data_IF_711074703163
#
_entry.id   IF_711074703163
#
_cell.length_a   1.000
_cell.length_b   1.000
_cell.length_c   1.000
_cell.angle_alpha   90.00
_cell.angle_beta   90.00
_cell.angle_gamma   90.00
#
_symmetry.space_group_name_H-M   'P 1'
#
loop_
_entity.id
_entity.type
_entity.pdbx_description
1 polymer ?
#
# COMPACT_ATOMS: atom_id res chain seq x y z
N UNK A 1 45.13 32.59 -4.92
CA UNK A 1 44.42 31.59 -6.42
C UNK A 1 44.14 29.83 -6.10
N UNK A 2 43.32 29.97 -5.41
CA UNK A 2 43.17 28.45 -5.68
C UNK A 2 41.45 28.42 -5.23
N UNK A 3 40.75 27.44 -5.98
CA UNK A 3 39.52 27.47 -6.26
C UNK A 3 39.56 25.71 -5.25
N UNK A 4 37.95 26.02 -4.51
CA UNK A 4 37.79 25.00 -3.54
C UNK A 4 36.60 24.87 -4.25
N UNK A 5 36.02 23.79 -4.98
CA UNK A 5 35.52 22.85 -5.82
C UNK A 5 34.65 22.23 -4.12
N UNK A 6 32.85 23.05 -4.63
CA UNK A 6 32.49 22.28 -3.23
C UNK A 6 31.95 20.72 -3.77
N UNK A 7 32.32 19.93 -3.03
CA UNK A 7 31.52 18.08 -3.06
C UNK A 7 30.38 18.33 -2.92
N UNK A 8 29.58 17.80 -3.77
CA UNK A 8 27.77 17.65 -3.24
C UNK A 8 27.71 16.55 -2.42
N UNK A 9 27.58 16.46 -1.28
CA UNK A 9 27.20 15.62 -0.13
C UNK A 9 25.85 14.82 -0.72
N UNK A 10 26.16 14.01 -1.56
CA UNK A 10 25.00 12.64 -2.02
C UNK A 10 24.99 12.16 -0.69
N UNK A 11 23.83 12.36 0.49
CA UNK A 11 23.72 11.55 1.64
C UNK A 11 23.70 10.30 1.32
N UNK A 12 23.68 9.22 2.19
CA UNK A 12 23.56 7.72 1.95
C UNK A 12 22.15 7.75 1.54
N UNK A 13 22.17 6.69 0.36
CA UNK A 13 20.86 5.66 -0.11
C UNK A 13 20.50 4.74 0.65
N UNK A 14 19.63 4.57 1.66
CA UNK A 14 19.36 3.93 2.57
C UNK A 14 18.70 2.43 1.84
N UNK A 15 19.85 1.69 1.35
CA UNK A 15 19.28 0.20 1.05
C UNK A 15 19.83 -0.67 1.98
N UNK A 16 18.88 -1.67 1.50
CA UNK A 16 19.14 -2.84 2.73
C UNK A 16 20.03 -3.97 1.74
N UNK A 17 20.71 -4.56 2.31
CA UNK A 17 21.59 -5.84 1.72
C UNK A 17 21.34 -6.90 0.98
N UNK A 18 20.01 -6.64 0.78
CA UNK A 18 19.34 -7.93 -0.08
C UNK A 18 19.36 -8.16 -1.48
N UNK A 19 20.15 -7.15 -2.31
CA UNK A 19 19.40 -6.67 -3.67
C UNK A 19 20.76 -7.23 -4.56
N UNK A 20 21.45 -8.19 -4.05
CA UNK A 20 23.07 -8.47 -5.01
C UNK A 20 22.43 -9.69 -5.21
N UNK A 21 21.28 -10.98 -4.56
CA UNK A 21 21.23 -11.76 -5.06
C UNK A 21 20.28 -12.23 -6.03
N UNK A 22 18.90 -10.91 -6.16
CA UNK A 22 18.10 -11.55 -6.80
C UNK A 22 18.17 -11.19 -8.74
N UNK A 23 19.50 -10.67 -9.19
CA UNK A 23 19.34 -9.98 -10.69
C UNK A 23 19.77 -10.96 -11.67
N UNK A 24 19.64 -12.24 -11.27
CA UNK A 24 19.79 -13.54 -12.12
C UNK A 24 18.36 -14.44 -12.36
N UNK A 25 17.87 -14.19 -13.53
CA UNK A 25 16.63 -15.13 -13.92
C UNK A 25 14.94 -14.42 -14.19
N UNK A 26 15.25 -13.77 -15.33
CA UNK A 26 14.33 -13.33 -15.89
C UNK A 26 14.51 -12.59 -17.27
N UNK A 27 14.25 -14.13 -18.33
CA UNK A 27 14.36 -14.12 -19.66
C UNK A 27 13.07 -13.51 -20.50
N UNK A 28 13.29 -12.35 -21.31
CA UNK A 28 11.30 -11.95 -21.51
C UNK A 28 10.78 -12.95 -22.70
N UNK A 29 10.00 -13.22 -22.30
CA UNK A 29 9.03 -14.57 -22.87
C UNK A 29 8.18 -13.35 -23.59
N UNK A 30 7.89 -13.66 -24.83
CA UNK A 30 7.33 -12.71 -26.04
C UNK A 30 5.84 -13.52 -25.97
N UNK A 31 5.03 -13.13 -25.28
CA UNK A 31 3.53 -13.55 -25.14
C UNK A 31 2.87 -12.25 -25.77
N UNK A 32 2.12 -12.65 -26.99
CA UNK A 32 1.29 -11.51 -27.61
C UNK A 32 0.15 -11.16 -26.56
N UNK A 33 -0.67 -9.89 -26.45
CA UNK A 33 -1.22 -9.44 -25.86
C UNK A 33 -2.74 -10.09 -26.22
N UNK A 34 -3.57 -10.85 -25.26
CA UNK A 34 -4.55 -11.44 -25.25
C UNK A 34 -5.42 -9.94 -24.65
N UNK A 35 -6.10 -9.26 -25.80
CA UNK A 35 -7.06 -7.98 -25.20
C UNK A 35 -7.95 -8.57 -24.33
N UNK A 36 -8.13 -8.03 -23.10
CA UNK A 36 -9.18 -8.44 -22.65
C UNK A 36 -10.69 -7.70 -22.72
N UNK A 37 -11.27 -8.03 -23.73
CA UNK A 37 -12.48 -7.01 -24.62
C UNK A 37 -13.46 -6.50 -23.26
N UNK A 38 -12.66 -5.23 -22.76
CA UNK A 38 -13.65 -4.60 -22.19
C UNK A 38 -15.65 -4.07 -22.76
N UNK A 39 -16.34 -4.52 -22.28
CA UNK A 39 -18.00 -4.29 -22.58
C UNK A 39 -17.97 -2.85 -22.20
N UNK A 40 -17.41 -1.55 -22.79
CA UNK A 40 -17.87 -0.22 -22.59
C UNK A 40 -19.42 -0.33 -22.44
N UNK A 41 -19.66 -0.04 -20.86
CA UNK A 41 -20.95 0.52 -20.67
C UNK A 41 -21.17 1.92 -20.39
N UNK A 42 -21.13 2.81 -21.73
CA UNK A 42 -21.72 4.26 -20.96
C UNK A 42 -22.21 4.77 -20.05
N UNK A 43 -22.93 3.92 -18.90
CA UNK A 43 -23.45 4.34 -18.24
C UNK A 43 -22.06 4.66 -16.78
N UNK A 44 -22.38 5.93 -16.03
CA UNK A 44 -21.96 6.19 -15.00
C UNK A 44 -22.03 5.20 -13.43
N UNK A 45 -21.38 5.13 -13.20
CA UNK A 45 -21.10 4.21 -11.74
C UNK A 45 -21.75 5.42 -10.68
N UNK A 46 -22.43 4.90 -10.06
CA UNK A 46 -22.65 5.80 -9.02
C UNK A 46 -22.38 4.94 -7.39
N UNK A 47 -21.65 5.48 -6.37
CA UNK A 47 -21.38 5.29 -5.28
C UNK A 47 -21.24 6.15 -4.13
N UNK A 48 -21.73 5.87 -3.23
CA UNK A 48 -22.16 6.45 -1.88
C UNK A 48 -20.67 5.51 -0.96
N UNK A 49 -20.34 6.92 -0.74
CA UNK A 49 -18.61 7.28 0.47
C UNK A 49 -19.00 6.76 1.99
N UNK A 50 -20.46 6.64 2.13
CA UNK A 50 -20.73 6.25 3.63
C UNK A 50 -20.84 4.65 3.71
N UNK A 51 -20.77 4.01 2.92
CA UNK A 51 -21.18 2.97 2.22
C UNK A 51 -19.85 2.47 3.35
N UNK A 52 -19.90 0.99 4.12
CA UNK A 52 -19.17 -0.59 4.40
C UNK A 52 -18.40 0.59 5.68
N UNK A 53 -16.91 0.83 5.41
CA UNK A 53 -16.21 1.72 6.40
C UNK A 53 -16.52 3.16 6.78
N UNK A 54 -16.82 3.41 5.25
CA UNK A 54 -17.45 4.59 5.31
C UNK A 54 -16.11 5.84 4.94
N UNK A 55 -14.71 5.56 4.78
CA UNK A 55 -13.50 6.39 4.85
C UNK A 55 -13.21 6.80 3.45
N UNK A 56 -11.76 6.82 3.10
CA UNK A 56 -11.07 7.42 2.24
C UNK A 56 -10.56 6.08 0.91
N UNK A 57 -11.29 4.85 1.44
CA UNK A 57 -11.15 3.65 0.28
C UNK A 57 -11.17 3.48 -1.06
N UNK A 58 -13.14 3.72 -0.46
CA UNK A 58 -13.86 3.57 -2.27
C UNK A 58 -13.29 4.75 -3.15
N UNK A 59 -13.43 5.81 -2.68
CA UNK A 59 -12.74 6.91 -3.62
C UNK A 59 -11.19 6.28 -4.59
N UNK A 60 -10.89 5.52 -3.54
CA UNK A 60 -9.04 5.55 -4.67
C UNK A 60 -9.46 3.95 -4.74
N UNK A 61 -9.81 3.61 -4.77
CA UNK A 61 -10.03 2.28 -5.39
C UNK A 61 -10.91 2.33 -6.90
N UNK A 62 -12.12 3.44 -6.41
CA UNK A 62 -13.10 3.99 -7.29
C UNK A 62 -12.11 4.52 -8.83
N UNK A 63 -11.11 5.31 -8.16
CA UNK A 63 -10.10 6.20 -9.00
C UNK A 63 -9.48 4.80 -10.12
N UNK A 64 -8.74 4.23 -9.38
CA UNK A 64 -8.11 3.21 -9.68
C UNK A 64 -8.81 2.66 -10.87
N UNK A 65 -9.88 1.91 -10.33
CA UNK A 65 -11.07 0.95 -11.22
C UNK A 65 -11.46 1.88 -12.61
N UNK A 66 -11.77 3.34 -11.89
CA UNK A 66 -11.87 4.05 -13.43
C UNK A 66 -11.38 4.27 -14.37
N UNK A 67 -10.01 4.56 -14.27
CA UNK A 67 -9.18 4.43 -15.09
C UNK A 67 -8.70 3.02 -15.73
N UNK A 68 -8.55 1.92 -14.65
CA UNK A 68 -8.42 0.88 -15.73
C UNK A 68 -9.78 0.49 -16.37
N UNK A 69 -10.92 0.27 -16.10
CA UNK A 69 -11.89 0.15 -16.84
C UNK A 69 -12.46 1.19 -18.17
N UNK A 70 -12.04 2.24 -18.06
CA UNK A 70 -12.34 3.74 -18.86
C UNK A 70 -13.91 4.25 -18.35
N UNK A 71 -14.28 3.61 -17.38
CA UNK A 71 -15.91 3.66 -16.82
C UNK A 71 -15.88 5.21 -15.81
N UNK A 72 -16.59 6.46 -16.35
CA UNK A 72 -16.99 7.30 -15.52
C UNK A 72 -17.74 7.10 -14.02
N UNK A 73 -17.49 7.52 -13.19
CA UNK A 73 -18.07 7.55 -11.91
C UNK A 73 -18.72 8.74 -11.04
N UNK A 74 -19.57 8.78 -10.20
CA UNK A 74 -19.88 9.56 -9.48
C UNK A 74 -20.04 9.18 -7.90
N UNK A 75 -19.02 9.65 -7.12
CA UNK A 75 -19.04 9.34 -5.76
C UNK A 75 -19.88 10.57 -4.71
N UNK A 76 -20.61 10.05 -4.10
CA UNK A 76 -21.67 10.92 -3.20
C UNK A 76 -20.44 10.93 -1.67
N UNK A 77 -21.75 11.47 -0.80
CA UNK A 77 -21.01 11.47 0.72
C UNK A 77 -19.86 10.90 1.26
N UNK A 78 -18.95 11.32 0.61
CA UNK A 78 -17.21 11.20 0.68
C UNK A 78 -17.11 11.21 2.44
N UNK A 79 -16.61 10.55 2.77
CA UNK A 79 -16.12 10.06 4.03
C UNK A 79 -16.78 10.64 5.18
N UNK A 80 -18.43 10.73 4.89
CA UNK A 80 -19.65 10.85 5.63
C UNK A 80 -19.78 10.47 7.26
N UNK A 81 -18.94 9.04 7.42
CA UNK A 81 -18.84 9.08 8.96
C UNK A 81 -17.91 9.30 9.73
N UNK A 82 -16.83 10.03 9.08
CA UNK A 82 -15.76 10.08 9.79
C UNK A 82 -15.58 11.76 10.08
N UNK A 83 -14.74 12.04 11.10
CA UNK A 83 -14.76 13.25 11.64
C UNK A 83 -14.11 14.24 11.09
N UNK A 84 -13.30 14.58 10.29
CA UNK A 84 -13.84 15.43 8.89
C UNK A 84 -14.45 14.69 7.70
N UNK A 85 -15.05 14.96 7.46
CA UNK A 85 -15.85 14.47 6.17
C UNK A 85 -15.66 15.14 4.70
N UNK A 86 -15.65 14.57 3.91
CA UNK A 86 -15.44 15.09 2.28
C UNK A 86 -13.51 15.02 2.18
N UNK A 87 -13.23 15.20 1.35
CA UNK A 87 -11.79 15.24 0.77
C UNK A 87 -10.92 16.01 1.74
N UNK A 88 -10.10 15.35 2.36
CA UNK A 88 -8.94 15.76 2.94
C UNK A 88 -7.48 15.83 1.94
N UNK A 89 -6.84 16.67 2.31
CA UNK A 89 -5.31 16.89 1.46
C UNK A 89 -4.75 15.58 0.62
N UNK A 90 -4.75 14.20 1.07
CA UNK A 90 -3.97 13.83 1.14
C UNK A 90 -5.45 12.55 -0.50
N UNK A 91 -6.61 12.78 0.00
CA UNK A 91 -7.74 12.34 -0.81
C UNK A 91 -7.50 13.41 -2.30
N UNK A 92 -7.68 14.48 -1.81
CA UNK A 92 -7.49 15.10 -2.95
C UNK A 92 -6.10 15.22 -3.95
N UNK A 93 -5.29 15.06 -3.69
CA UNK A 93 -3.99 14.20 -4.13
C UNK A 93 -4.26 13.20 -4.44
N UNK A 94 -4.92 12.01 -4.39
CA UNK A 94 -4.91 10.80 -4.98
C UNK A 94 -6.41 11.36 -6.54
N UNK A 95 -7.08 12.14 -6.22
CA UNK A 95 -7.97 12.65 -7.73
C UNK A 95 -7.00 13.54 -8.23
N UNK A 96 -6.43 14.43 -7.76
CA UNK A 96 -5.30 15.16 -8.53
C UNK A 96 -4.58 14.47 -9.76
N UNK A 97 -3.75 13.37 -9.15
CA UNK A 97 -2.75 12.29 -9.76
C UNK A 97 -3.72 11.66 -10.71
N UNK A 98 -4.22 11.11 -10.09
CA UNK A 98 -5.22 10.22 -11.11
C UNK A 98 -5.64 10.57 -12.00
N UNK A 99 -5.82 12.47 -11.85
CA UNK A 99 -6.53 12.86 -13.15
C UNK A 99 -5.06 13.34 -14.42
N UNK A 100 -3.90 13.47 -13.57
CA UNK A 100 -2.82 13.85 -14.13
C UNK A 100 -2.28 12.78 -15.20
N UNK A 101 -2.16 11.41 -14.49
CA UNK A 101 -1.75 10.27 -15.27
C UNK A 101 -2.76 9.90 -16.14
N UNK A 102 -4.12 10.09 -15.86
CA UNK A 102 -4.86 9.47 -17.36
C UNK A 102 -5.43 11.13 -18.49
N UNK A 103 -5.69 12.06 -17.88
CA UNK A 103 -6.37 13.40 -18.24
C UNK A 103 -7.41 13.00 -18.07
N UNK A 104 -7.73 13.09 -16.88
CA UNK A 104 -9.24 12.91 -16.77
C UNK A 104 -9.85 14.21 -16.38
N UNK A 105 -11.12 14.14 -16.86
CA UNK A 105 -11.97 15.32 -16.59
C UNK A 105 -12.71 15.19 -15.55
N UNK A 106 -12.77 15.92 -14.36
CA UNK A 106 -13.24 15.86 -12.85
C UNK A 106 -13.60 17.00 -12.13
N UNK A 107 -14.66 17.14 -11.46
CA UNK A 107 -15.33 18.26 -10.62
C UNK A 107 -15.47 18.02 -9.23
N UNK A 108 -15.81 18.53 -8.40
CA UNK A 108 -16.22 18.46 -7.10
C UNK A 108 -14.74 17.98 -6.60
N UNK A 109 -13.17 18.31 -7.07
CA UNK A 109 -12.28 18.05 -6.59
C UNK A 109 -11.48 19.23 -5.68
N UNK A 110 -12.10 19.66 -4.34
CA UNK A 110 -11.86 20.81 -3.69
C UNK A 110 -11.84 19.98 -1.86
N UNK A 111 -10.90 20.84 -0.63
CA UNK A 111 -11.17 20.34 0.03
C UNK A 111 -12.51 20.32 1.13
N UNK A 112 -12.65 19.87 1.58
CA UNK A 112 -14.16 19.31 2.04
C UNK A 112 -15.29 19.47 1.28
N UNK A 113 -14.95 18.72 0.13
CA UNK A 113 -15.89 18.62 -0.84
C UNK A 113 -16.77 16.68 -0.71
N UNK A 114 -18.06 16.67 -0.40
CA UNK A 114 -18.76 15.49 -0.12
C UNK A 114 -19.13 14.74 -1.77
N UNK A 115 -18.77 15.29 -2.83
CA UNK A 115 -18.99 14.99 -4.23
C UNK A 115 -17.97 14.87 -5.15
N UNK A 116 -17.85 14.01 -5.86
CA UNK A 116 -16.81 14.15 -6.49
C UNK A 116 -17.40 13.37 -8.14
N UNK A 117 -17.02 13.60 -9.58
CA UNK A 117 -17.30 13.13 -10.30
C UNK A 117 -16.01 13.06 -11.09
N UNK A 118 -15.69 11.72 -11.58
CA UNK A 118 -14.48 11.25 -12.51
C UNK A 118 -14.55 11.04 -13.60
N UNK A 119 -13.81 11.47 -14.76
CA UNK A 119 -14.68 10.86 -16.16
C UNK A 119 -12.81 10.41 -16.68
N UNK A 120 -12.35 9.04 -16.66
CA UNK A 120 -10.77 8.88 -16.94
C UNK A 120 -10.82 8.70 -18.71
N UNK A 121 -9.49 9.75 -19.01
CA UNK A 121 -8.69 9.34 -20.49
C UNK A 121 -7.66 8.53 -20.59
N UNK A 122 -7.05 8.84 -21.31
CA UNK A 122 -5.80 8.06 -21.59
C UNK A 122 -4.83 8.45 -20.99
N UNK A 123 -4.26 6.54 -20.09
CA UNK A 123 -3.18 6.57 -19.35
C UNK A 123 -1.64 7.12 -20.02
N UNK A 124 -0.83 8.11 -19.44
CA UNK A 124 0.23 8.22 -20.23
C UNK A 124 1.03 7.51 -18.93
N UNK A 125 2.50 6.94 -19.74
CA UNK A 125 4.30 6.61 -19.12
C UNK A 125 4.51 8.07 -19.09
N UNK A 126 5.39 8.12 -17.68
CA UNK A 126 6.54 9.19 -17.52
C UNK A 126 6.39 9.34 -16.50
N UNK A 127 7.42 10.51 -15.96
CA UNK A 127 7.84 11.30 -14.90
C UNK A 127 7.03 11.60 -13.81
N UNK A 128 6.44 11.92 -12.44
CA UNK A 128 5.30 12.37 -12.10
C UNK A 128 5.96 12.58 -10.80
N UNK A 129 5.53 13.87 -10.28
CA UNK A 129 6.30 14.50 -8.91
C UNK A 129 4.86 14.50 -8.27
N UNK A 130 4.26 14.53 -6.96
CA UNK A 130 3.13 14.94 -6.13
C UNK A 130 3.68 15.24 -5.24
N UNK A 131 3.19 16.81 -4.63
CA UNK A 131 3.27 16.59 -3.14
C UNK A 131 1.98 17.13 -2.64
N UNK A 132 1.73 16.62 -1.53
CA UNK A 132 0.54 16.22 -0.52
C UNK A 132 0.34 17.48 0.16
N UNK A 133 1.47 18.44 0.60
CA UNK A 133 1.73 19.55 1.39
C UNK A 133 1.38 19.77 2.75
N UNK A 134 1.64 18.15 3.19
CA UNK A 134 0.94 18.12 4.53
C UNK A 134 1.56 16.51 5.31
N UNK A 135 1.41 16.24 6.18
CA UNK A 135 1.90 14.49 6.59
C UNK A 135 0.79 13.70 6.05
N UNK A 136 -0.11 13.56 4.83
CA UNK A 136 -1.08 13.01 4.37
C UNK A 136 -0.14 11.76 3.70
N UNK A 137 -0.59 10.45 3.52
CA UNK A 137 0.05 9.01 3.57
C UNK A 137 0.58 8.89 1.85
N UNK A 138 1.85 9.47 1.70
CA UNK A 138 2.27 8.89 0.29
C UNK A 138 2.39 7.43 0.11
N UNK A 139 2.02 6.64 0.84
CA UNK A 139 1.93 5.11 0.31
C UNK A 139 0.29 5.19 -0.64
N UNK A 140 -0.83 5.69 0.08
CA UNK A 140 -2.20 5.91 -0.40
C UNK A 140 -1.93 6.56 -2.25
N UNK A 141 -1.78 7.28 -2.36
CA UNK A 141 -1.31 8.23 -3.66
C UNK A 141 -0.46 6.80 -4.30
N UNK A 142 0.19 6.46 -3.86
CA UNK A 142 0.94 4.83 -4.70
C UNK A 142 -0.09 3.98 -5.23
N UNK A 143 -0.29 3.65 -4.20
CA UNK A 143 -1.57 2.34 -4.36
C UNK A 143 -2.76 3.23 -5.43
N UNK A 144 -3.36 4.19 -5.26
CA UNK A 144 -4.34 4.44 -6.53
C UNK A 144 -3.73 4.44 -7.97
N UNK A 145 -2.43 5.24 -7.85
CA UNK A 145 -1.53 5.08 -9.52
C UNK A 145 -0.69 3.74 -10.02
N UNK A 146 -0.42 3.11 -9.33
CA UNK A 146 0.28 2.06 -9.68
C UNK A 146 0.00 1.05 -10.57
N UNK A 147 -1.47 0.61 -10.34
CA UNK A 147 -2.38 -0.66 -11.22
C UNK A 147 -2.56 0.04 -12.28
N UNK A 148 -3.16 1.73 -12.56
CA UNK A 148 -3.54 2.22 -13.71
C UNK A 148 -2.19 2.06 -14.62
N UNK A 149 -0.70 2.58 -14.07
CA UNK A 149 0.44 2.97 -14.59
C UNK A 149 0.79 1.16 -15.25
N UNK A 150 1.02 0.01 -14.13
CA UNK A 150 0.73 -1.06 -14.41
C UNK A 150 0.56 -1.50 -15.76
N UNK A 151 -0.78 -1.21 -15.80
CA UNK A 151 -1.79 -2.31 -17.04
C UNK A 151 -2.50 -1.20 -18.03
N UNK A 152 -1.80 -0.47 -18.49
CA UNK A 152 -2.41 0.56 -19.16
C UNK A 152 -1.65 1.57 -19.83
N UNK A 153 -0.22 1.37 -19.64
CA UNK A 153 0.93 1.73 -19.83
C UNK A 153 1.66 0.30 -20.73
N UNK A 154 2.55 1.28 -21.68
CA UNK A 154 4.06 0.05 -22.68
C UNK A 154 5.01 0.57 -22.16
N UNK A 155 5.30 1.47 -21.55
CA UNK A 155 6.74 2.29 -20.98
C UNK A 155 6.39 1.96 -19.55
N UNK A 156 7.73 2.20 -18.84
CA UNK A 156 7.97 2.25 -17.61
C UNK A 156 7.69 3.61 -16.83
N UNK A 157 6.61 3.83 -15.95
CA UNK A 157 6.51 5.18 -15.14
C UNK A 157 7.25 5.09 -14.06
N UNK A 158 7.78 6.57 -13.48
CA UNK A 158 8.50 7.14 -12.28
C UNK A 158 7.41 7.95 -11.59
N UNK A 159 7.19 7.69 -9.95
CA UNK A 159 6.54 8.29 -9.26
C UNK A 159 6.85 8.59 -8.10
N UNK A 160 7.22 10.20 -7.95
CA UNK A 160 7.59 10.46 -6.30
C UNK A 160 6.75 11.53 -5.97
N UNK A 161 6.59 10.78 -4.73
CA UNK A 161 5.75 11.70 -3.61
C UNK A 161 6.23 12.02 -2.42
N UNK A 162 5.71 13.51 -1.95
CA UNK A 162 6.23 14.46 -0.81
C UNK A 162 4.94 14.06 0.16
N UNK A 163 5.33 13.36 0.95
CA UNK A 163 4.06 13.36 2.42
C UNK A 163 4.36 13.16 3.79
N UNK A 164 3.91 12.30 4.13
CA UNK A 164 4.03 11.46 5.16
C UNK A 164 4.49 10.10 4.81
N UNK A 165 5.06 9.15 5.32
CA UNK A 165 5.76 7.96 5.19
C UNK A 165 5.73 6.79 5.93
N UNK A 166 5.45 7.54 7.27
CA UNK A 166 4.88 6.84 8.57
C UNK A 166 3.61 7.63 9.44
N UNK A 167 2.28 6.93 8.81
CA UNK A 167 1.37 7.42 9.22
C UNK A 167 0.53 6.52 10.01
N UNK A 168 -0.50 7.23 10.60
CA UNK A 168 -1.66 5.95 11.05
C UNK A 168 -2.51 6.07 10.86
N UNK A 169 -3.12 4.97 9.92
CA UNK A 169 -4.63 4.13 9.49
C UNK A 169 -3.83 4.20 8.41
N UNK A 170 -2.66 3.92 7.64
CA UNK A 170 -1.92 3.70 6.39
C UNK A 170 -0.82 2.88 6.13
N UNK A 171 -0.62 2.28 5.39
CA UNK A 171 0.43 1.34 5.40
C UNK A 171 2.08 2.04 4.99
N UNK A 172 2.50 1.98 5.72
CA UNK A 172 3.97 2.85 6.10
C UNK A 172 4.96 2.86 4.72
N UNK A 173 6.04 2.92 4.67
CA UNK A 173 7.00 2.93 3.46
C UNK A 173 7.51 1.00 3.62
N UNK A 174 7.85 0.82 4.97
CA UNK A 174 8.69 -0.32 4.66
C UNK A 174 7.32 -1.64 4.82
N UNK A 175 5.74 -1.22 4.79
CA UNK A 175 4.86 -2.28 4.33
C UNK A 175 5.19 -1.98 3.11
N UNK A 176 5.15 -1.20 2.31
CA UNK A 176 4.66 -1.55 0.79
C UNK A 176 6.45 -2.22 0.30
N UNK A 177 7.20 -1.97 0.45
CA UNK A 177 8.31 -2.38 0.23
C UNK A 177 8.37 -4.09 0.09
N UNK A 178 8.54 -4.29 1.59
CA UNK A 178 8.65 -5.67 2.57
C UNK A 178 7.61 -6.28 1.82
N UNK A 179 6.17 -5.55 1.94
CA UNK A 179 5.13 -6.74 1.51
C UNK A 179 4.24 -6.62 0.45
N UNK A 180 3.78 -5.35 0.60
CA UNK A 180 3.12 -5.06 -0.74
C UNK A 180 3.73 -5.14 -2.06
N UNK A 181 4.67 -4.21 -2.24
CA UNK A 181 5.16 -4.86 -3.37
C UNK A 181 5.83 -6.16 -4.06
N UNK A 182 5.96 -6.86 -2.84
CA UNK A 182 6.36 -8.79 -3.11
C UNK A 182 4.78 -9.57 -3.31
N UNK A 183 4.03 -8.94 -3.19
CA UNK A 183 2.57 -9.14 -3.67
C UNK A 183 2.23 -9.00 -5.21
N UNK A 184 2.26 -8.02 -4.90
CA UNK A 184 2.08 -7.52 -6.23
C UNK A 184 3.68 -8.40 -7.79
N UNK A 185 4.50 -8.33 -7.24
CA UNK A 185 6.05 -9.20 -7.75
C UNK A 185 4.99 -10.71 -8.00
N UNK A 186 4.37 -11.07 -7.08
CA UNK A 186 3.86 -12.67 -7.66
C UNK A 186 2.94 -12.63 -8.30
N UNK A 187 1.92 -11.95 -8.36
CA UNK A 187 0.80 -11.40 -9.37
C UNK A 187 1.56 -10.85 -11.07
N UNK A 188 3.04 -10.60 -10.81
CA UNK A 188 3.55 -10.10 -12.23
C UNK A 188 3.94 -8.64 -12.51
N UNK A 189 3.18 -8.00 -11.55
CA UNK A 189 3.56 -6.42 -11.52
C UNK A 189 4.44 -6.22 -10.67
N UNK A 190 5.81 -6.10 -11.76
CA UNK A 190 7.33 -5.00 -11.16
C UNK A 190 6.95 -3.41 -10.40
N UNK A 191 6.97 -3.71 -9.08
CA UNK A 191 7.15 -2.09 -8.85
C UNK A 191 8.24 -2.45 -7.80
N UNK A 192 9.32 -1.12 -7.84
CA UNK A 192 10.02 -0.74 -6.61
C UNK A 192 9.61 0.44 -6.16
N UNK A 193 9.92 0.14 -4.97
CA UNK A 193 9.81 1.37 -3.81
C UNK A 193 10.52 1.86 -3.57
N UNK A 194 11.63 3.28 -3.22
CA UNK A 194 12.62 3.78 -2.44
C UNK A 194 12.04 4.88 -1.26
N UNK A 195 12.48 4.81 -0.21
CA UNK A 195 12.09 6.26 0.94
C UNK A 195 13.50 7.04 0.59
N UNK A 196 13.20 8.15 0.08
CA UNK A 196 14.56 9.21 -0.26
C UNK A 196 14.75 9.80 1.31
N UNK A 197 13.55 10.22 1.61
CA UNK A 197 13.45 10.29 3.31
C UNK A 197 11.93 10.25 4.37
N UNK A 198 12.44 9.72 5.21
CA UNK A 198 11.72 9.56 6.17
C UNK A 198 10.63 10.56 6.41
N UNK A 199 9.09 10.82 6.65
CA UNK A 199 8.13 11.95 6.74
C UNK A 199 7.68 11.49 8.09
N UNK A 200 7.04 12.05 9.68
CA UNK A 200 6.52 11.57 10.37
C UNK A 200 5.71 13.03 10.34
N UNK A 201 4.00 12.72 11.47
CA UNK A 201 3.19 13.72 11.44
C UNK A 201 3.73 15.01 12.84
N UNK A 202 3.65 16.13 12.74
CA UNK A 202 2.74 16.79 12.14
C UNK A 202 2.71 17.43 10.43
N UNK A 203 4.26 17.39 9.95
CA UNK A 203 4.63 18.11 9.19
C UNK A 203 4.79 17.28 7.51
N UNK A 204 5.14 16.39 7.43
CA UNK A 204 5.81 15.16 7.12
C UNK A 204 7.06 15.65 6.01
N UNK A 205 6.86 15.97 4.90
CA UNK A 205 8.16 16.39 4.56
C UNK A 205 9.11 15.37 4.09
N UNK A 206 8.92 13.71 4.28
CA UNK A 206 8.90 12.60 3.78
C UNK A 206 9.00 12.34 2.19
N UNK A 207 9.64 11.66 1.24
CA UNK A 207 9.62 11.95 -0.12
C UNK A 207 10.02 9.98 -0.03
N UNK A 208 8.99 9.22 -1.23
CA UNK A 208 8.56 8.40 -1.19
C UNK A 208 9.05 8.22 -3.17
N UNK A 209 10.00 7.46 -3.52
CA UNK A 209 10.09 7.16 -5.15
C UNK A 209 9.48 5.85 -5.81
N UNK A 210 8.93 5.59 -6.50
CA UNK A 210 8.05 4.43 -7.12
C UNK A 210 8.58 4.29 -8.19
N UNK A 211 9.18 3.36 -8.71
CA UNK A 211 9.18 2.71 -10.64
C UNK A 211 7.83 1.60 -10.80
N UNK A 212 7.51 1.78 -12.04
CA UNK A 212 6.04 1.12 -12.41
C UNK A 212 6.57 0.37 -13.72
N UNK A 213 6.95 -1.07 -13.73
CA UNK A 213 6.89 -1.10 -14.72
C UNK A 213 5.32 -2.09 -15.46
N UNK A 214 5.20 -1.18 -17.01
CA UNK A 214 4.56 -2.29 -17.24
C UNK A 214 4.00 -3.90 -16.96
N UNK A 215 3.49 -4.49 -17.13
CA UNK A 215 2.72 -5.38 -17.27
C UNK A 215 1.17 -6.28 -18.04
N UNK A 216 1.67 -7.03 -18.82
CA UNK A 216 1.25 -7.31 -19.78
C UNK A 216 -0.63 -8.13 -19.43
N UNK A 217 -0.08 -9.15 -18.37
CA UNK A 217 -1.11 -10.04 -17.51
C UNK A 217 -0.86 -10.02 -15.60
N UNK A 218 -1.77 -10.12 -15.07
CA UNK A 218 -2.19 -10.31 -13.66
C UNK A 218 -1.89 -11.49 -13.80
N UNK A 219 -0.99 -12.36 -13.01
CA UNK A 219 -0.90 -13.33 -12.56
C UNK A 219 -1.86 -13.78 -11.32
N UNK A 220 -2.46 -15.06 -11.38
CA UNK A 220 -3.47 -15.63 -10.23
C UNK A 220 -2.51 -15.91 -9.08
N UNK A 221 -2.94 -15.95 -7.79
CA UNK A 221 -2.61 -16.28 -6.61
C UNK A 221 -3.10 -17.50 -5.78
N UNK A 222 -2.66 -18.43 -5.30
CA UNK A 222 -3.26 -19.46 -4.43
C UNK A 222 -2.35 -19.64 -3.46
N UNK A 223 -3.00 -18.79 -2.47
CA UNK A 223 -2.46 -18.73 -0.80
C UNK A 223 -3.08 -19.33 0.31
N UNK A 224 -3.29 -20.68 0.41
CA UNK A 224 -4.56 -21.24 1.59
C UNK A 224 -3.15 -21.77 2.78
N UNK A 225 -2.39 -21.96 2.59
CA UNK A 225 -1.72 -22.50 3.42
C UNK A 225 -0.48 -21.48 4.37
N UNK A 226 -0.11 -21.47 5.24
CA UNK A 226 1.02 -20.51 5.99
C UNK A 226 1.77 -21.72 6.68
N UNK A 227 3.40 -21.59 6.81
CA UNK A 227 4.05 -22.53 7.42
C UNK A 227 4.57 -22.07 8.58
N UNK A 228 5.07 -22.76 9.65
CA UNK A 228 5.38 -22.20 10.91
C UNK A 228 6.23 -21.21 11.16
N UNK A 229 5.70 -19.79 11.25
CA UNK A 229 6.27 -19.04 12.19
C UNK A 229 6.82 -18.76 13.05
N UNK A 230 8.31 -19.26 13.05
CA UNK A 230 9.49 -19.20 14.10
C UNK A 230 10.34 -18.64 14.50
N UNK A 231 10.54 -17.85 13.46
CA UNK A 231 11.80 -16.29 13.42
C UNK A 231 11.31 -15.14 12.66
N UNK A 232 11.23 -13.75 13.09
CA UNK A 232 11.25 -12.67 12.81
C UNK A 232 12.35 -11.76 12.66
N UNK A 233 12.47 -11.09 11.41
CA UNK A 233 13.28 -9.85 11.35
C UNK A 233 12.79 -8.49 12.33
N UNK A 234 13.36 -7.52 11.95
CA UNK A 234 12.32 -5.87 12.47
C UNK A 234 13.26 -5.24 12.32
N UNK A 235 13.04 -4.20 12.70
CA UNK A 235 13.41 -2.96 12.88
C UNK A 235 13.25 -2.18 14.20
N UNK A 236 13.71 -1.51 14.72
CA UNK A 236 13.49 -0.12 15.15
C UNK A 236 14.45 1.42 15.03
N UNK A 237 13.13 2.40 14.34
CA UNK A 237 14.17 3.34 14.12
C UNK A 237 13.07 4.32 14.92
N UNK A 238 14.25 5.44 14.85
CA UNK A 238 13.67 6.95 15.50
C UNK A 238 14.48 7.70 14.50
N UNK A 239 13.59 9.25 15.03
CA UNK A 239 14.70 10.63 14.00
C UNK A 239 13.86 11.39 15.15
N UNK A 240 15.06 12.23 15.43
CA UNK A 240 15.29 13.07 16.01
C UNK A 240 14.20 13.03 17.46
N UNK A 241 14.62 11.55 18.12
CA UNK A 241 14.72 11.24 19.38
C UNK A 241 16.07 11.05 20.40
N UNK A 242 15.49 11.12 22.01
CA UNK A 242 16.92 10.38 22.62
C UNK A 242 16.97 9.11 21.93
N UNK A 243 18.64 8.51 22.05
CA UNK A 243 18.51 7.01 21.93
C UNK A 243 18.22 6.22 22.80
N UNK A 244 17.35 6.49 23.97
CA UNK A 244 17.09 5.56 24.98
C UNK A 244 15.73 5.10 23.94
N UNK A 245 14.78 5.79 23.56
CA UNK A 245 13.73 5.13 22.66
C UNK A 245 14.21 4.19 21.77
N UNK A 246 14.84 4.49 20.93
CA UNK A 246 15.20 3.61 20.12
C UNK A 246 15.11 1.99 20.81
N UNK A 247 16.44 1.94 21.64
CA UNK A 247 17.12 1.18 22.72
C UNK A 247 15.76 0.27 23.69
N UNK A 248 15.34 0.99 23.92
CA UNK A 248 13.52 0.48 24.59
C UNK A 248 12.60 -0.12 23.67
N UNK A 249 12.31 0.55 22.67
CA UNK A 249 11.83 -0.25 21.37
C UNK A 249 12.49 -1.34 20.83
N UNK A 250 13.39 -1.31 20.83
CA UNK A 250 14.56 -2.92 20.24
C UNK A 250 14.05 -3.79 21.08
N UNK A 251 14.14 -3.51 22.76
CA UNK A 251 14.46 -4.31 23.16
C UNK A 251 13.40 -4.80 23.86
N UNK A 252 11.93 -3.99 24.05
CA UNK A 252 10.42 -4.10 24.17
C UNK A 252 10.31 -5.54 22.51
N UNK A 253 10.94 -4.83 21.58
CA UNK A 253 10.11 -5.85 20.74
C UNK A 253 10.83 -7.52 20.68
N UNK A 254 12.30 -7.71 21.10
CA UNK A 254 12.51 -9.03 21.05
C UNK A 254 12.46 -9.92 22.36
N UNK A 255 11.93 -9.21 23.59
CA UNK A 255 11.79 -9.59 25.03
C UNK A 255 10.43 -10.20 24.34
N UNK A 256 8.98 -9.43 23.65
CA UNK A 256 8.03 -9.73 23.43
C UNK A 256 8.09 -11.24 22.64
N UNK A 257 8.74 -11.05 21.68
CA UNK A 257 9.18 -12.05 20.51
C UNK A 257 9.68 -13.45 21.15
N UNK A 258 10.64 -13.23 21.85
CA UNK A 258 11.22 -14.28 22.53
C UNK A 258 10.31 -14.99 24.08
N UNK A 259 9.21 -14.11 24.54
CA UNK A 259 8.46 -15.13 25.22
C UNK A 259 7.34 -15.64 24.32
N UNK A 260 6.76 -15.26 23.19
CA UNK A 260 6.40 -16.29 22.61
C UNK A 260 6.64 -17.26 21.48
N UNK A 261 8.23 -17.42 21.74
CA UNK A 261 9.38 -18.68 21.42
C UNK A 261 9.90 -17.95 19.84
N UNK A 262 9.66 -17.07 19.03
CA UNK A 262 10.03 -16.23 18.67
C UNK A 262 11.36 -16.16 18.53
N UNK A 263 11.89 -16.55 17.37
CA UNK A 263 13.41 -15.98 17.81
C UNK A 263 13.85 -14.53 16.67
N UNK A 264 14.13 -13.60 16.97
CA UNK A 264 14.16 -12.43 16.45
C UNK A 264 15.66 -12.02 16.57
N UNK A 265 16.13 -10.96 15.17
CA UNK A 265 16.91 -9.92 15.29
C UNK A 265 16.57 -8.27 14.76
N UNK A 266 16.52 -7.70 15.98
CA UNK A 266 15.75 -6.19 15.93
C UNK A 266 16.58 -5.17 15.86
N UNK A 267 17.51 -5.29 14.51
CA UNK A 267 18.38 -3.81 14.33
C UNK A 267 17.60 -2.58 15.25
N UNK A 268 18.35 -1.31 15.80
CA UNK A 268 18.48 -0.24 15.94
C UNK A 268 18.80 1.03 15.07
N UNK A 269 17.67 1.85 14.69
CA UNK A 269 18.39 2.42 13.40
C UNK A 269 17.71 4.19 13.46
N UNK A 270 18.96 4.99 13.27
CA UNK A 270 18.51 6.59 13.60
C UNK A 270 18.44 7.26 12.15
N UNK A 271 17.11 8.03 12.09
CA UNK A 271 17.05 8.25 10.71
C UNK A 271 16.86 10.22 10.97
N UNK A 272 17.37 10.69 9.73
CA UNK A 272 17.47 12.13 9.70
C UNK A 272 15.87 12.32 9.41
N UNK A 273 15.43 13.21 9.37
CA UNK A 273 13.94 13.52 9.44
C UNK A 273 13.43 15.19 9.80
N UNK A 274 12.41 15.54 8.81
CA UNK A 274 11.83 17.04 9.39
C UNK A 274 11.24 17.23 10.62
N UNK A 275 11.14 16.14 11.27
CA UNK A 275 10.54 15.94 12.09
C UNK A 275 10.26 14.78 13.33
N UNK A 276 10.28 14.86 14.42
CA UNK A 276 11.02 13.97 15.12
C UNK A 276 10.28 12.42 14.96
N UNK A 277 9.97 11.50 15.49
CA UNK A 277 9.05 10.16 15.09
C UNK A 277 9.49 9.28 15.71
N UNK A 278 9.02 7.63 15.58
CA UNK A 278 9.49 6.89 15.60
C UNK A 278 8.46 5.40 14.86
N UNK A 279 9.35 4.19 14.67
CA UNK A 279 8.65 3.06 14.34
C UNK A 279 9.35 2.00 14.57
N UNK A 280 8.57 1.12 15.12
CA UNK A 280 8.64 -0.45 15.24
C UNK A 280 8.36 -1.30 14.44
N UNK A 281 8.85 -2.20 14.09
CA UNK A 281 8.33 -3.44 12.75
C UNK A 281 8.70 -4.63 13.20
N UNK A 282 8.24 -5.20 13.18
CA UNK A 282 8.37 -6.74 13.03
C UNK A 282 7.90 -7.87 11.79
N UNK A 283 8.71 -8.44 11.10
CA UNK A 283 8.59 -9.14 9.66
C UNK A 283 8.88 -10.65 9.83
N UNK A 284 7.63 -11.39 9.40
CA UNK A 284 8.03 -12.82 9.03
C UNK A 284 8.17 -13.33 7.64
N UNK A 285 9.38 -13.13 7.78
CA UNK A 285 9.78 -13.44 6.13
C UNK A 285 9.38 -15.37 5.69
N UNK A 286 9.44 -15.95 6.56
CA UNK A 286 9.05 -16.83 6.68
C UNK A 286 7.31 -17.70 5.73
N UNK A 287 6.92 -16.50 6.43
CA UNK A 287 5.11 -16.12 5.68
C UNK A 287 5.37 -16.65 4.13
N UNK A 288 4.47 -17.10 3.15
CA UNK A 288 4.49 -17.40 1.86
C UNK A 288 5.03 -15.78 1.07
N UNK A 289 4.53 -14.51 1.74
CA UNK A 289 4.88 -13.62 1.09
C UNK A 289 5.65 -12.68 2.44
N UNK A 290 6.54 -12.09 2.57
CA UNK A 290 7.39 -11.77 3.65
C UNK A 290 5.67 -10.50 4.01
N UNK A 291 5.60 -10.57 5.38
CA UNK A 291 4.54 -9.85 6.09
C UNK A 291 4.84 -8.75 6.96
N UNK A 292 4.96 -7.94 7.10
CA UNK A 292 5.68 -6.77 7.99
C UNK A 292 4.22 -5.95 8.87
N UNK A 293 4.58 -5.92 9.78
CA UNK A 293 3.64 -5.25 11.25
C UNK A 293 4.46 -4.11 11.87
N UNK A 294 3.51 -2.76 12.16
CA UNK A 294 4.06 -2.04 12.29
C UNK A 294 3.35 -1.19 13.86
N UNK A 295 4.63 -0.41 14.56
CA UNK A 295 3.86 0.36 15.52
C UNK A 295 4.11 1.85 15.48
N UNK A 296 3.60 2.63 15.37
CA UNK A 296 4.06 4.18 15.55
C UNK A 296 4.04 4.92 16.75
N UNK A 297 5.51 5.50 16.96
CA UNK A 297 5.22 6.50 17.56
C UNK A 297 4.58 8.03 17.70
N UNK A 298 3.52 8.16 18.92
CA UNK A 298 2.74 9.33 18.50
C UNK A 298 3.74 10.33 20.38
N UNK A 299 3.05 11.37 19.95
CA UNK A 299 3.38 12.57 21.52
C UNK A 299 2.90 11.90 22.74
N UNK A 300 3.86 11.28 23.77
CA UNK A 300 3.34 10.71 25.24
C UNK A 300 2.90 9.21 25.00
N UNK A 301 3.09 8.61 24.11
CA UNK A 301 3.18 7.20 23.96
C UNK A 301 4.28 6.21 24.80
N UNK A 302 4.25 5.90 25.59
CA UNK A 302 5.82 5.04 25.46
C UNK A 302 6.15 3.90 24.49
N UNK A 303 7.69 4.42 24.60
CA UNK A 303 8.73 3.42 23.89
C UNK A 303 8.02 2.13 23.85
N UNK A 304 7.88 1.63 24.55
CA UNK A 304 7.40 0.01 24.70
C UNK A 304 6.31 -0.25 23.97
N UNK A 305 5.14 0.45 24.22
CA UNK A 305 3.92 0.39 24.05
C UNK A 305 3.59 0.37 22.27
N UNK A 306 4.72 2.00 21.18
CA UNK A 306 4.85 1.67 19.95
C UNK A 306 5.26 -0.05 19.75
N UNK A 307 6.24 -1.08 20.21
CA UNK A 307 6.91 -1.98 20.31
C UNK A 307 5.90 -3.22 20.64
N UNK A 308 4.66 -2.86 21.74
CA UNK A 308 3.89 -4.00 21.62
C UNK A 308 2.73 -3.81 20.72
N UNK A 309 2.44 -2.39 20.02
CA UNK A 309 1.09 -2.55 18.64
C UNK A 309 1.83 -3.34 17.31
N UNK A 310 2.86 -3.31 17.38
CA UNK A 310 3.63 -4.15 16.48
C UNK A 310 3.83 -5.56 16.67
N UNK A 311 4.32 -6.23 17.65
CA UNK A 311 4.72 -7.89 18.13
C UNK A 311 2.89 -8.07 18.25
N UNK A 312 1.96 -7.73 19.12
CA UNK A 312 0.83 -8.04 18.92
C UNK A 312 -0.31 -8.36 17.54
N UNK A 313 -0.14 -7.57 16.88
CA UNK A 313 -0.58 -7.68 15.42
C UNK A 313 0.54 -8.88 14.96
N UNK A 314 1.64 -8.63 14.55
CA UNK A 314 2.20 -9.70 14.76
C UNK A 314 2.32 -11.42 14.87
N UNK A 315 2.07 -11.71 16.83
CA UNK A 315 1.49 -12.43 16.59
C UNK A 315 0.25 -12.99 16.84
N UNK A 316 -0.42 -12.49 16.76
CA UNK A 316 -2.45 -12.80 15.94
C UNK A 316 -2.12 -12.80 14.65
N UNK A 317 -1.55 -12.76 13.51
CA UNK A 317 -1.38 -12.97 12.48
C UNK A 317 -0.43 -14.52 12.56
N UNK A 318 0.68 -14.62 13.09
CA UNK A 318 1.14 -16.09 13.42
C UNK A 318 0.31 -17.23 13.69
N UNK A 319 -0.54 -16.55 14.97
CA UNK A 319 -1.14 -17.81 15.77
C UNK A 319 -2.70 -18.58 15.04
N UNK A 320 -2.90 -17.22 14.20
CA UNK A 320 -3.99 -17.20 12.76
C UNK A 320 -3.40 -18.27 11.79
N UNK A 321 -2.57 -18.89 12.02
CA UNK A 321 -1.74 -19.36 10.67
C UNK A 321 -2.79 -19.33 9.27
N UNK A 322 -2.62 -18.38 9.09
CA UNK A 322 -3.32 -17.79 7.49
C UNK A 322 -2.02 -17.05 6.74
N UNK A 323 -1.91 -17.36 5.50
CA UNK A 323 -1.03 -17.24 4.87
C UNK A 323 -1.06 -15.51 4.15
N UNK A 324 -2.46 -14.68 4.50
CA UNK A 324 -2.31 -13.06 4.24
C UNK A 324 -2.39 -12.73 5.17
N UNK A 325 -2.11 -11.55 5.63
CA UNK A 325 -2.43 -10.16 6.92
C UNK A 325 -3.56 -9.88 6.58
N UNK A 326 -5.07 -9.22 7.36
CA UNK A 326 -5.87 -8.49 7.46
C UNK A 326 -5.71 -7.24 6.27
N UNK A 327 -4.03 -6.62 6.40
CA UNK A 327 -3.97 -5.34 5.80
C UNK A 327 -3.95 -5.53 4.40
N UNK A 328 -3.47 -7.07 4.23
CA UNK A 328 -3.06 -7.30 2.66
C UNK A 328 -4.34 -7.58 2.23
N UNK A 329 -5.22 -8.29 2.61
CA UNK A 329 -6.07 -8.75 1.96
C UNK A 329 -7.41 -8.24 1.55
N UNK A 330 -7.37 -6.81 1.45
CA UNK A 330 -8.12 -5.71 1.18
C UNK A 330 -7.56 -5.36 0.02
N UNK A 331 -6.21 -4.93 -0.29
CA UNK A 331 -5.73 -4.83 -1.24
C UNK A 331 -5.29 -5.75 -2.65
N UNK A 332 -5.20 -6.75 -2.44
CA UNK A 332 -5.19 -8.20 -3.33
C UNK A 332 -6.76 -8.06 -3.73
N UNK A 333 -7.75 -7.81 -3.66
CA UNK A 333 -8.91 -8.04 -4.41
C UNK A 333 -8.37 -7.33 -5.82
N UNK A 334 -8.61 -5.56 -5.65
CA UNK A 334 -8.69 -5.09 -7.36
C UNK A 334 -7.28 -5.83 -7.89
N UNK A 335 -6.02 -5.77 -7.58
CA UNK A 335 -5.28 -6.51 -8.78
C UNK A 335 -5.69 -7.92 -9.33
N UNK A 336 -6.09 -8.67 -8.69
CA UNK A 336 -6.93 -9.83 -8.69
C UNK A 336 -8.11 -9.76 -9.58
N UNK A 337 -9.12 -8.94 -9.53
CA UNK A 337 -9.81 -8.74 -10.18
C UNK A 337 -9.40 -8.00 -11.57
N UNK A 338 -8.35 -8.15 -12.14
CA UNK A 338 -7.76 -8.25 -13.47
C UNK A 338 -7.06 -9.42 -13.83
N UNK A 339 -6.88 -10.31 -12.76
CA UNK A 339 -6.54 -11.51 -13.49
C UNK A 339 -7.53 -12.83 -14.29
N UNK A 340 -7.40 -13.04 -15.14
CA UNK A 340 -8.40 -13.83 -16.04
C UNK A 340 -8.31 -15.47 -15.08
N UNK A 341 -7.76 -15.42 -14.71
CA UNK A 341 -7.49 -17.29 -14.09
C UNK A 341 -8.19 -16.82 -12.42
N UNK A 342 -8.62 -17.98 -12.36
CA UNK A 342 -9.16 -17.76 -10.61
C UNK A 342 -7.89 -17.62 -9.81
N UNK A 343 -8.40 -17.02 -8.48
CA UNK A 343 -7.48 -16.34 -7.43
C UNK A 343 -8.35 -16.89 -6.15
N UNK A 344 -7.02 -17.66 -5.17
CA UNK A 344 -7.69 -18.04 -4.07
C UNK A 344 -7.00 -17.35 -3.02
N UNK A 345 -7.35 -17.33 -1.60
CA UNK A 345 -6.20 -16.49 -0.86
C UNK A 345 -6.85 -17.31 0.91
N UNK A 346 -6.47 -17.62 1.82
CA UNK A 346 -7.02 -17.61 3.18
C UNK A 346 -6.18 -16.03 4.02
N UNK A 347 -7.30 -15.35 4.39
CA UNK A 347 -6.84 -14.10 5.55
C UNK A 347 -6.82 -14.54 6.88
N UNK A 348 -6.36 -14.14 7.84
CA UNK A 348 -6.18 -14.08 8.93
C UNK A 348 -7.55 -13.35 9.61
N UNK A 349 -8.12 -12.66 9.03
CA UNK A 349 -9.47 -11.89 9.58
C UNK A 349 -10.27 -11.36 7.98
N UNK A 350 -11.63 -11.51 8.09
CA UNK A 350 -12.16 -10.91 6.91
C UNK A 350 -12.68 -9.07 7.68
N UNK A 351 -11.94 -8.15 7.49
CA UNK A 351 -12.29 -7.08 7.90
C UNK A 351 -13.54 -6.25 6.74
N UNK A 352 -13.88 -4.83 7.42
CA UNK A 352 -14.97 -4.17 6.84
C UNK A 352 -14.12 -3.69 5.58
N UNK A 353 -12.94 -3.46 5.71
CA UNK A 353 -12.27 -2.36 4.68
C UNK A 353 -12.27 -3.82 3.34
N UNK A 354 -12.05 -4.90 3.64
CA UNK A 354 -12.45 -6.06 2.77
C UNK A 354 -13.56 -5.86 1.84
N UNK A 355 -14.96 -6.27 2.64
CA UNK A 355 -16.53 -6.25 2.37
C UNK A 355 -16.23 -4.66 1.46
N UNK A 356 -15.66 -3.86 1.86
CA UNK A 356 -15.85 -2.57 1.33
C UNK A 356 -15.12 -2.48 -0.28
N UNK A 357 -14.13 -2.71 0.10
CA UNK A 357 -13.71 -3.31 -1.45
C UNK A 357 -14.03 -4.29 -2.42
N UNK A 358 -14.15 -5.33 -2.40
CA UNK A 358 -15.27 -6.19 -2.89
C UNK A 358 -16.37 -5.59 -3.16
N UNK A 359 -17.21 -4.88 -2.69
CA UNK A 359 -18.49 -4.00 -3.13
C UNK A 359 -18.17 -3.15 -3.57
N UNK A 360 -17.11 -2.41 -4.13
CA UNK A 360 -16.75 -1.03 -4.58
C UNK A 360 -15.95 -2.19 -6.29
N UNK A 361 -15.08 -2.54 -5.98
CA UNK A 361 -14.45 -3.63 -7.49
C UNK A 361 -15.74 -4.11 -7.79
N UNK A 362 -16.57 -5.09 -7.73
CA UNK A 362 -17.98 -5.55 -8.24
C UNK A 362 -18.71 -4.63 -8.97
N UNK A 363 -18.53 -3.29 -9.06
CA UNK A 363 -19.36 -2.35 -9.35
C UNK A 363 -18.51 -1.99 -10.93
N UNK A 364 -17.05 -2.26 -10.80
CA UNK A 364 -16.64 -1.61 -12.00
C UNK A 364 -16.33 -2.65 -12.79
N UNK A 365 -16.20 -3.77 -12.29
CA UNK A 365 -15.33 -5.51 -13.46
C UNK A 365 -16.37 -6.38 -12.59
N UNK A 366 -17.18 -6.80 -13.75
CA UNK A 366 -17.92 -8.22 -13.89
C UNK A 366 -16.79 -9.51 -13.57
N UNK A 367 -17.12 -9.77 -11.76
CA UNK A 367 -16.43 -10.82 -11.19
C UNK A 367 -17.26 -11.06 -10.22
N UNK A 368 -17.12 -12.44 -9.91
CA UNK A 368 -17.67 -13.15 -9.12
C UNK A 368 -16.80 -13.28 -7.58
N UNK A 369 -16.90 -12.73 -6.70
CA UNK A 369 -15.68 -12.56 -5.82
C UNK A 369 -16.75 -12.80 -4.47
N UNK A 370 -16.44 -14.19 -3.75
CA UNK A 370 -16.97 -14.84 -2.65
C UNK A 370 -16.04 -14.75 -1.62
N UNK A 371 -16.41 -14.73 -0.37
CA UNK A 371 -15.59 -14.97 0.91
C UNK A 371 -16.60 -16.33 2.02
N UNK A 372 -16.04 -16.73 2.11
CA UNK A 372 -16.18 -18.10 3.20
C UNK A 372 -15.87 -17.25 4.69
N UNK A 373 -17.10 -18.14 5.23
CA UNK A 373 -16.72 -16.96 6.38
C UNK A 373 -17.16 -15.86 6.78
N UNK A 374 -17.25 -15.16 8.21
CA UNK A 374 -17.87 -13.67 8.51
C UNK A 374 -17.01 -12.60 8.88
N UNK A 375 -17.32 -11.86 8.90
CA UNK A 375 -16.47 -10.65 9.66
C UNK A 375 -15.69 -11.06 10.76
N UNK A 376 -15.04 -10.33 11.13
CA UNK A 376 -14.32 -10.59 12.20
C UNK A 376 -13.42 -11.57 12.42
N UNK A 377 -13.46 -12.88 11.29
CA UNK A 377 -12.90 -14.51 11.57
C UNK A 377 -12.17 -14.34 10.15
N UNK A 378 -11.35 -15.31 10.12
CA UNK A 378 -10.14 -15.81 9.46
C UNK A 378 -11.04 -16.16 7.86
N UNK A 379 -10.87 -16.40 6.60
CA UNK A 379 -11.47 -16.85 5.56
C UNK A 379 -10.95 -17.06 4.50
N UNK A 380 -11.27 -17.32 3.69
CA UNK A 380 -11.26 -17.98 2.06
C UNK A 380 -11.77 -16.79 1.32
N UNK A 381 -11.07 -15.56 0.18
CA UNK A 381 -11.60 -15.48 -0.50
C UNK A 381 -11.08 -16.10 -1.84
N UNK A 382 -12.37 -16.17 -2.45
CA UNK A 382 -12.09 -16.12 -4.24
C UNK A 382 -12.66 -15.96 -5.33
N UNK A 383 -11.98 -15.25 -5.97
CA UNK A 383 -11.61 -14.87 -7.06
C UNK A 383 -12.11 -15.36 -8.61
N UNK A 384 -13.06 -15.10 -9.15
CA UNK A 384 -13.76 -16.04 -10.62
C UNK A 384 -14.09 -15.08 -11.35
N UNK A 385 -14.07 -15.39 -12.75
CA UNK A 385 -14.74 -14.89 -13.79
C UNK A 385 -16.21 -14.99 -13.62
N UNK A 386 -17.12 -14.32 -13.65
CA UNK A 386 -18.53 -14.01 -13.68
C UNK A 386 -19.00 -15.26 -15.37
N UNK A 387 -19.50 -16.34 -14.54
CA UNK A 387 -20.18 -17.25 -15.48
C UNK A 387 -21.46 -16.84 -16.24
#
# INVERSE_FOLDING_TARGET
MDNLTSRDHISPVYRWPIWDTIRQSVAPNRVHPSRVCIVMSDSMIELDGSDGEGGGQILRSALSLSILTGRPFKLTNIRARRSKPGLQPQHLMCVRAAGTISGATYKGAAIGSAVLYFEPGAVKAGKYEFSIGTAGATSLVLHTLCLPLALRCTEPSEVTVTGGTHNEHAPCFHFLETTWAAYLRRMGIAVEVEMIRPGFYPRGGGEVRAVIQPCSAVQSLQLLTCPELTTAGGFSATAGLPESVNRKQSRRLSVRLKAEGVESHIPSEEWEAANPGSVAAVIFRQAPVPTLFFGLGERGKPAESVADDATEEAIAFRDAKCPVDPHSADQLVLPLAFCPEVSEYRTSEITRHLTTNIATVTKFVDRDISIEDGEGKSGVVRITQRV
#
